data_IF_701778043484
#
_entry.id   IF_701778043484
#
_cell.length_a   1.000
_cell.length_b   1.000
_cell.length_c   1.000
_cell.angle_alpha   90.00
_cell.angle_beta   90.00
_cell.angle_gamma   90.00
#
_symmetry.space_group_name_H-M   'P 1'
#
loop_
_entity.id
_entity.type
_entity.pdbx_description
1 polymer ?
#
# COMPACT_ATOMS: atom_id res chain seq x y z
N UNK A 1 -44.52 -28.25 -15.86
CA UNK A 1 -43.19 -27.33 -14.40
C UNK A 1 -42.21 -27.73 -13.88
N UNK A 2 -42.28 -29.18 -14.25
CA UNK A 2 -40.74 -29.55 -14.01
C UNK A 2 -40.10 -28.22 -15.20
N UNK A 3 -39.83 -28.87 -16.55
CA UNK A 3 -39.14 -27.92 -17.00
C UNK A 3 -38.36 -26.64 -16.99
N UNK A 4 -39.77 -25.61 -16.35
CA UNK A 4 -39.39 -24.42 -15.86
C UNK A 4 -38.51 -24.40 -14.88
N UNK A 5 -38.69 -25.64 -13.85
CA UNK A 5 -38.13 -25.15 -12.93
C UNK A 5 -36.22 -25.62 -13.07
N UNK A 6 -36.36 -26.63 -13.89
CA UNK A 6 -35.03 -26.92 -14.46
C UNK A 6 -34.63 -25.84 -15.30
N UNK A 7 -34.90 -25.23 -16.29
CA UNK A 7 -34.39 -23.80 -16.97
C UNK A 7 -33.83 -22.43 -15.68
N UNK A 8 -34.82 -22.60 -14.48
CA UNK A 8 -34.48 -21.61 -13.53
C UNK A 8 -33.25 -22.03 -12.82
N UNK A 9 -33.49 -23.37 -12.61
CA UNK A 9 -31.87 -24.10 -11.83
C UNK A 9 -30.77 -23.60 -12.83
N UNK A 10 -30.89 -23.99 -14.10
CA UNK A 10 -29.47 -23.94 -15.43
C UNK A 10 -29.25 -21.63 -15.13
N UNK A 11 -30.11 -21.07 -15.53
CA UNK A 11 -30.18 -20.16 -15.33
C UNK A 11 -29.77 -19.43 -14.46
N UNK A 12 -30.00 -20.09 -13.31
CA UNK A 12 -29.19 -19.68 -11.73
C UNK A 12 -27.67 -19.93 -11.54
N UNK A 13 -27.47 -21.16 -12.42
CA UNK A 13 -25.90 -21.50 -12.21
C UNK A 13 -25.11 -20.91 -12.94
N UNK A 14 -25.72 -20.55 -14.49
CA UNK A 14 -25.01 -19.81 -15.41
C UNK A 14 -24.88 -18.28 -14.73
N UNK A 15 -25.78 -17.76 -14.38
CA UNK A 15 -25.53 -16.41 -13.91
C UNK A 15 -24.83 -16.17 -12.22
N UNK A 16 -24.74 -17.28 -11.39
CA UNK A 16 -24.17 -17.50 -10.49
C UNK A 16 -22.74 -17.84 -10.82
N UNK A 17 -22.08 -18.36 -12.22
CA UNK A 17 -20.69 -18.58 -12.89
C UNK A 17 -20.48 -17.80 -13.21
N UNK A 18 -21.00 -16.55 -14.14
CA UNK A 18 -20.81 -15.62 -14.14
C UNK A 18 -20.32 -14.44 -13.32
N UNK A 19 -21.39 -14.07 -12.65
CA UNK A 19 -20.99 -13.65 -11.36
C UNK A 19 -19.15 -13.55 -10.56
N UNK A 20 -19.47 -15.11 -10.43
CA UNK A 20 -18.04 -15.69 -9.73
C UNK A 20 -16.80 -15.49 -10.58
N UNK A 21 -17.32 -15.69 -11.72
CA UNK A 21 -15.82 -15.06 -12.63
C UNK A 21 -15.79 -13.62 -12.71
N UNK A 22 -16.58 -13.04 -13.08
CA UNK A 22 -16.75 -11.29 -13.35
C UNK A 22 -16.00 -10.95 -11.58
N UNK A 23 -16.34 -11.49 -10.55
CA UNK A 23 -15.82 -11.16 -9.24
C UNK A 23 -14.52 -11.91 -9.33
N UNK A 24 -13.97 -12.90 -9.63
CA UNK A 24 -12.17 -13.31 -9.62
C UNK A 24 -11.30 -12.23 -10.65
N UNK A 25 -12.00 -11.64 -11.26
CA UNK A 25 -11.08 -10.85 -12.33
C UNK A 25 -11.09 -9.39 -11.61
N UNK A 26 -12.20 -8.81 -10.43
CA UNK A 26 -12.02 -7.69 -9.83
C UNK A 26 -10.91 -7.18 -9.37
N UNK A 27 -10.45 -6.04 -9.40
CA UNK A 27 -9.28 -5.42 -8.51
C UNK A 27 -9.23 -5.67 -6.78
N UNK A 28 -11.09 -6.10 -6.33
CA UNK A 28 -11.24 -6.57 -4.84
C UNK A 28 -10.80 -7.69 -5.03
N UNK A 29 -10.51 -8.67 -5.48
CA UNK A 29 -10.79 -9.93 -4.97
C UNK A 29 -8.98 -10.07 -5.49
N UNK A 30 -8.40 -9.59 -6.58
CA UNK A 30 -6.80 -9.52 -6.48
C UNK A 30 -6.06 -8.55 -5.23
N UNK A 31 -6.64 -7.62 -4.67
CA UNK A 31 -6.25 -7.29 -3.43
C UNK A 31 -6.62 -8.47 -1.82
N UNK A 32 -7.45 -9.26 -2.27
CA UNK A 32 -7.69 -9.88 -1.00
C UNK A 32 -6.75 -10.98 -1.24
N UNK A 33 -6.52 -11.45 -2.68
CA UNK A 33 -5.26 -12.61 -2.55
C UNK A 33 -4.12 -12.40 -2.01
N UNK A 34 -3.31 -11.03 -2.78
CA UNK A 34 -2.55 -10.23 -2.65
C UNK A 34 -2.37 -10.40 -0.87
N UNK A 35 -3.52 -9.94 -0.28
CA UNK A 35 -3.60 -10.28 1.27
C UNK A 35 -3.52 -11.65 2.05
N UNK A 36 -4.02 -12.61 1.11
CA UNK A 36 -4.19 -13.87 1.52
C UNK A 36 -2.56 -14.33 1.39
N UNK A 37 -1.80 -13.86 0.06
CA UNK A 37 -0.64 -14.00 0.58
C UNK A 37 0.76 -13.91 1.36
N UNK A 38 0.01 -13.00 1.78
CA UNK A 38 0.88 -12.03 3.05
C UNK A 38 0.80 -13.43 4.52
N UNK A 39 -0.53 -13.68 4.39
CA UNK A 39 -0.93 -14.43 5.25
C UNK A 39 -0.12 -16.05 5.28
N UNK A 40 -0.46 -16.34 4.32
CA UNK A 40 0.26 -17.88 3.57
C UNK A 40 1.96 -17.47 3.52
N UNK A 41 2.47 -16.19 3.88
CA UNK A 41 3.94 -16.49 3.40
C UNK A 41 4.37 -16.73 1.94
N UNK A 42 3.38 -16.63 1.22
CA UNK A 42 4.10 -16.86 -0.25
C UNK A 42 3.94 -15.59 -0.92
N UNK A 43 5.57 -15.42 -1.38
CA UNK A 43 5.97 -14.64 -1.60
C UNK A 43 5.61 -13.74 -3.42
N UNK A 44 5.79 -15.37 -4.12
CA UNK A 44 5.33 -15.34 -5.51
C UNK A 44 4.28 -15.13 -5.64
N UNK A 45 2.92 -16.00 -4.49
CA UNK A 45 2.09 -15.15 -5.19
C UNK A 45 1.72 -13.55 -4.87
N UNK A 46 2.43 -13.04 -3.99
CA UNK A 46 2.10 -11.77 -3.08
C UNK A 46 2.83 -10.80 -4.61
N UNK A 47 4.00 -10.83 -5.46
CA UNK A 47 4.47 -10.83 -6.62
C UNK A 47 3.58 -10.86 -7.49
N UNK A 48 2.95 -11.73 -7.50
CA UNK A 48 1.61 -11.75 -8.82
C UNK A 48 0.58 -10.80 -8.83
N UNK A 49 0.51 -9.98 -7.27
CA UNK A 49 -0.45 -9.22 -7.25
C UNK A 49 0.09 -7.68 -7.39
N UNK A 50 1.26 -7.49 -6.42
CA UNK A 50 2.02 -5.97 -6.10
C UNK A 50 3.04 -6.06 -6.94
N UNK A 51 3.40 -5.17 -8.16
CA UNK A 51 4.24 -4.97 -8.35
C UNK A 51 5.24 -4.43 -7.64
N UNK A 52 5.90 -4.93 -6.96
CA UNK A 52 6.87 -4.18 -6.30
C UNK A 52 8.05 -2.98 -6.73
N UNK A 53 8.62 -3.18 -8.16
CA UNK A 53 9.66 -2.02 -8.64
C UNK A 53 8.49 -1.14 -8.92
N UNK A 54 7.55 -1.18 -9.66
CA UNK A 54 6.50 -0.13 -9.86
C UNK A 54 6.47 0.73 -8.33
N UNK A 55 5.63 0.18 -7.41
CA UNK A 55 5.20 0.35 -6.37
C UNK A 55 6.00 1.22 -5.23
N UNK A 56 7.15 0.69 -5.06
CA UNK A 56 8.24 1.11 -4.62
C UNK A 56 9.06 2.49 -5.62
N UNK A 57 9.57 2.19 -6.81
CA UNK A 57 9.83 3.15 -7.52
C UNK A 57 8.88 4.41 -7.22
N UNK A 58 7.68 4.69 -7.54
CA UNK A 58 6.63 5.16 -7.27
C UNK A 58 6.46 6.39 -6.40
N UNK A 59 6.59 5.46 -5.42
CA UNK A 59 6.80 6.28 -3.80
C UNK A 59 7.99 7.04 -3.56
N UNK A 60 9.39 6.78 -3.79
CA UNK A 60 10.32 7.54 -3.95
C UNK A 60 10.52 8.57 -4.82
N UNK A 61 9.69 8.61 -6.52
CA UNK A 61 9.43 9.83 -7.34
C UNK A 61 8.80 10.98 -6.41
N UNK A 62 7.50 10.50 -5.48
CA UNK A 62 6.58 11.11 -4.72
C UNK A 62 7.46 12.23 -3.55
N UNK A 63 7.93 11.15 -3.44
CA UNK A 63 8.86 11.55 -1.69
C UNK A 63 9.70 12.70 -2.34
N UNK A 64 10.69 12.62 -3.83
CA UNK A 64 11.32 13.64 -4.31
C UNK A 64 11.19 14.42 -4.97
N UNK A 65 10.12 14.53 -4.89
CA UNK A 65 8.98 15.80 -5.74
C UNK A 65 8.45 16.57 -4.56
N UNK A 66 8.58 16.28 -2.88
CA UNK A 66 8.05 16.87 -2.65
C UNK A 66 9.05 17.98 -1.12
N UNK A 67 9.77 18.62 -1.64
CA UNK A 67 10.19 19.61 -1.22
C UNK A 67 10.30 19.47 0.30
N UNK A 68 9.11 19.75 0.87
CA UNK A 68 9.12 19.99 2.12
C UNK A 68 8.74 18.85 3.28
N UNK A 69 9.06 17.56 2.51
CA UNK A 69 9.06 16.22 3.40
C UNK A 69 10.63 15.72 3.18
N UNK A 70 11.23 16.37 2.19
CA UNK A 70 13.01 16.09 2.11
C UNK A 70 13.33 17.02 3.43
N UNK A 71 13.04 18.44 3.24
CA UNK A 71 13.78 19.03 4.25
C UNK A 71 13.55 18.75 6.36
N UNK A 72 12.15 18.35 5.88
CA UNK A 72 11.73 17.78 7.14
C UNK A 72 12.93 16.60 7.87
N UNK A 73 13.02 15.78 6.74
CA UNK A 73 14.29 14.24 6.76
C UNK A 73 15.18 14.68 6.89
N UNK A 74 15.79 16.13 6.49
CA UNK A 74 17.48 16.29 6.45
C UNK A 74 17.57 17.95 6.01
N UNK A 75 17.79 18.90 6.96
CA UNK A 75 18.69 20.13 6.22
C UNK A 75 18.87 20.30 5.17
N UNK A 76 19.84 18.92 4.63
CA UNK A 76 20.87 19.29 3.80
C UNK A 76 19.95 18.75 2.29
N UNK A 77 18.52 19.22 2.22
CA UNK A 77 17.87 18.60 0.87
C UNK A 77 17.90 18.70 0.06
N UNK A 78 19.05 19.72 -0.60
CA UNK A 78 19.32 19.17 -1.99
C UNK A 78 20.36 18.65 -2.20
N UNK A 79 21.30 17.85 -1.46
CA UNK A 79 21.87 16.64 -2.00
C UNK A 79 20.99 15.40 -1.82
N UNK A 80 20.22 15.31 -1.25
CA UNK A 80 19.40 14.03 -0.80
C UNK A 80 18.55 13.84 -1.94
N UNK A 81 17.54 14.92 -2.56
CA UNK A 81 17.29 14.69 -3.73
C UNK A 81 17.84 13.93 -4.79
N UNK A 82 18.69 14.41 -5.39
CA UNK A 82 19.44 14.12 -6.57
C UNK A 82 20.12 12.59 -5.72
N UNK A 83 20.54 12.41 -4.67
CA UNK A 83 21.15 11.12 -4.10
C UNK A 83 19.58 10.10 -4.19
N UNK A 84 18.44 10.42 -4.33
CA UNK A 84 17.20 9.60 -4.30
C UNK A 84 17.02 9.27 -5.77
N UNK A 85 17.06 9.62 -6.54
CA UNK A 85 16.98 9.68 -7.97
C UNK A 85 18.42 8.85 -8.03
N UNK A 86 19.45 8.75 -7.86
CA UNK A 86 20.56 7.73 -8.18
C UNK A 86 20.56 6.47 -7.56
N UNK A 87 19.78 6.50 -6.27
CA UNK A 87 20.06 5.29 -5.38
C UNK A 87 18.73 4.54 -5.74
N UNK A 88 17.94 4.96 -6.27
CA UNK A 88 16.47 4.40 -6.92
C UNK A 88 16.59 2.90 -6.71
N UNK A 89 17.37 2.02 -7.76
CA UNK A 89 17.87 0.60 -8.16
C UNK A 89 17.91 -0.04 -6.51
N UNK A 90 18.80 0.87 -5.85
CA UNK A 90 19.04 -0.12 -4.89
C UNK A 90 18.39 0.22 -3.28
N UNK A 91 17.09 1.33 -3.37
CA UNK A 91 16.57 1.61 -2.13
C UNK A 91 14.82 0.64 -2.96
N UNK A 92 14.92 0.30 -4.00
CA UNK A 92 14.05 -0.71 -4.57
C UNK A 92 14.56 -2.44 -4.40
N UNK A 93 15.70 -2.50 -4.33
CA UNK A 93 16.22 -3.72 -3.95
C UNK A 93 16.30 -3.99 -1.65
N UNK A 94 16.69 -2.89 -1.02
CA UNK A 94 15.98 -2.86 0.35
C UNK A 94 14.37 -3.03 0.23
N UNK A 95 13.88 -2.04 -0.61
CA UNK A 95 12.80 -2.31 0.05
C UNK A 95 11.97 -3.71 -0.11
N UNK A 96 12.20 -4.27 -1.71
CA UNK A 96 12.65 -5.48 -1.75
C UNK A 96 12.13 -6.50 -0.66
N UNK A 97 14.07 -6.40 -0.47
CA UNK A 97 13.86 -7.17 1.11
C UNK A 97 13.55 -7.11 2.39
N UNK A 98 12.68 -6.06 2.55
CA UNK A 98 11.68 -6.05 3.74
C UNK A 98 10.51 -6.28 3.61
N UNK A 99 10.17 -6.36 2.24
CA UNK A 99 8.70 -6.74 2.44
C UNK A 99 8.61 -8.60 2.01
N UNK A 100 9.51 -8.87 1.22
CA UNK A 100 9.77 -10.33 1.80
C UNK A 100 10.15 -10.31 2.70
N UNK A 101 11.10 -10.46 3.79
CA UNK A 101 10.90 -10.57 5.52
C UNK A 101 9.77 -10.40 5.87
N UNK A 102 8.94 -8.95 5.87
CA UNK A 102 7.25 -9.05 6.21
C UNK A 102 6.75 -10.40 6.02
N UNK A 103 6.62 -10.65 4.32
CA UNK A 103 5.94 -11.65 3.76
C UNK A 103 6.22 -12.87 4.26
N UNK A 104 7.45 -13.36 4.54
CA UNK A 104 8.32 -14.51 5.23
C UNK A 104 7.80 -14.39 6.69
N UNK A 105 7.67 -13.50 7.69
CA UNK A 105 7.93 -13.86 8.67
C UNK A 105 6.82 -13.30 9.87
N UNK A 106 5.76 -11.95 8.90
CA UNK A 106 4.48 -11.45 9.57
C UNK A 106 5.25 -10.16 10.53
N UNK A 107 6.58 -9.95 10.53
CA UNK A 107 7.42 -8.71 10.77
C UNK A 107 8.15 -7.48 10.58
N UNK A 108 7.80 -6.61 10.29
CA UNK A 108 8.58 -5.47 10.23
C UNK A 108 9.91 -5.02 11.35
N UNK A 109 10.22 -5.77 12.39
CA UNK A 109 10.70 -5.94 13.26
C UNK A 109 12.51 -5.52 12.87
N UNK A 110 12.86 -4.59 12.94
CA UNK A 110 14.65 -4.09 12.45
C UNK A 110 15.35 -4.69 13.30
N UNK A 111 16.15 -5.45 12.66
CA UNK A 111 17.23 -6.67 13.39
C UNK A 111 18.19 -5.70 14.17
N UNK A 112 18.07 -5.89 15.53
CA UNK A 112 18.95 -5.09 16.66
C UNK A 112 20.42 -5.00 16.33
N UNK A 113 20.66 -5.86 15.42
CA UNK A 113 21.92 -5.87 15.05
C UNK A 113 22.92 -4.90 13.93
N UNK A 114 21.82 -4.47 13.37
CA UNK A 114 21.71 -3.91 11.74
C UNK A 114 22.73 -2.68 12.36
N UNK A 115 23.58 -2.35 11.17
CA UNK A 115 24.73 -1.42 11.22
C UNK A 115 23.67 -0.07 11.12
N UNK A 116 23.73 1.45 12.22
CA UNK A 116 23.04 2.55 12.07
C UNK A 116 23.68 3.01 11.19
N UNK A 117 22.42 2.90 9.69
CA UNK A 117 23.04 4.13 8.99
C UNK A 117 22.76 5.41 9.11
N UNK A 118 23.75 6.38 8.81
CA UNK A 118 23.56 7.95 8.86
C UNK A 118 22.44 8.32 8.62
N UNK A 119 21.71 8.02 7.25
CA UNK A 119 20.24 8.03 6.78
C UNK A 119 19.67 6.70 7.02
N UNK A 120 18.19 6.43 7.24
CA UNK A 120 17.92 5.39 7.51
C UNK A 120 16.20 5.69 6.63
N UNK A 121 16.68 5.91 5.37
CA UNK A 121 15.49 5.77 4.55
C UNK A 121 14.74 4.00 4.26
N UNK A 122 14.53 3.80 5.53
CA UNK A 122 13.41 2.45 5.06
C UNK A 122 12.51 2.87 5.04
N UNK A 123 11.86 1.67 3.92
CA UNK A 123 10.51 1.49 3.59
C UNK A 123 9.26 1.64 4.96
N UNK A 124 10.10 0.42 5.74
CA UNK A 124 9.16 0.09 7.10
C UNK A 124 9.12 1.27 7.90
N UNK A 125 10.00 2.11 8.39
CA UNK A 125 9.68 3.93 8.70
C UNK A 125 9.45 4.53 7.84
N UNK A 126 8.75 4.59 6.86
CA UNK A 126 8.00 5.30 5.66
C UNK A 126 6.67 4.97 5.86
N UNK A 127 6.52 3.43 5.91
CA UNK A 127 5.13 3.19 6.35
C UNK A 127 4.65 3.08 8.05
N UNK A 128 5.49 2.63 8.92
CA UNK A 128 5.12 2.99 10.09
C UNK A 128 5.02 4.74 10.68
N UNK A 129 4.98 5.40 9.70
CA UNK A 129 4.64 6.93 9.58
C UNK A 129 3.21 7.66 8.75
N UNK A 130 2.67 6.51 8.08
CA UNK A 130 1.22 6.44 7.64
C UNK A 130 0.65 5.46 8.05
N UNK A 131 1.23 3.97 8.49
CA UNK A 131 0.16 3.11 8.72
C UNK A 131 0.96 2.82 10.20
N UNK A 132 -0.16 3.31 11.31
CA UNK A 132 1.23 2.74 12.96
C UNK A 132 0.77 1.30 12.97
N UNK A 133 1.42 0.44 13.88
CA UNK A 133 0.86 -1.04 13.78
C UNK A 133 0.03 -1.27 14.42
N UNK A 134 -0.56 0.27 15.22
CA UNK A 134 -2.39 0.01 16.07
C UNK A 134 -3.09 0.53 14.74
N UNK A 135 -2.96 0.81 13.41
CA UNK A 135 -3.68 0.95 12.06
C UNK A 135 -4.44 -0.05 12.42
N UNK A 136 -6.29 0.41 12.27
CA UNK A 136 -6.73 -0.94 11.61
C UNK A 136 -7.54 -0.70 10.29
N UNK A 137 -7.49 -1.53 9.65
CA UNK A 137 -8.19 -1.40 7.93
C UNK A 137 -9.27 -2.05 8.26
N UNK A 138 -10.07 -0.85 7.27
CA UNK A 138 -11.67 -0.88 7.20
C UNK A 138 -12.39 -1.76 6.12
N UNK A 139 -11.69 -1.23 5.11
CA UNK A 139 -11.82 -2.16 4.12
C UNK A 139 -11.42 -1.48 2.39
N UNK A 140 -12.33 -1.55 1.40
CA UNK A 140 -12.13 -0.91 0.46
C UNK A 140 -13.81 0.08 0.00
N UNK A 141 -12.87 0.97 0.41
CA UNK A 141 -14.06 2.37 0.02
C UNK A 141 -14.10 2.86 -1.08
N UNK A 142 -13.58 2.55 -1.91
CA UNK A 142 -14.03 2.54 -3.38
C UNK A 142 -13.57 2.13 -4.32
N UNK A 143 -13.77 2.04 -5.21
CA UNK A 143 -12.95 1.06 -6.92
C UNK A 143 -13.53 2.01 -7.78
N UNK A 144 -12.44 2.69 -8.59
CA UNK A 144 -12.86 3.44 -9.70
C UNK A 144 -12.15 2.86 -10.88
N UNK A 145 -12.96 1.68 -11.84
CA UNK A 145 -12.67 1.35 -12.63
C UNK A 145 -12.25 1.89 -14.08
N UNK A 146 -11.28 2.67 -15.03
CA UNK A 146 -11.47 3.09 -16.37
C UNK A 146 -9.88 2.53 -17.49
N UNK A 147 -10.72 1.59 -17.81
CA UNK A 147 -10.46 0.82 -19.29
C UNK A 147 -9.54 -0.03 -18.33
N UNK A 148 -8.25 -0.70 -18.72
CA UNK A 148 -7.35 -1.32 -18.26
C UNK A 148 -6.35 -0.78 -17.04
N UNK A 149 -7.31 0.33 -15.96
CA UNK A 149 -6.50 0.95 -14.61
C UNK A 149 -7.89 0.36 -13.79
N UNK A 150 -7.67 0.65 -12.51
CA UNK A 150 -8.30 0.71 -11.65
C UNK A 150 -7.57 1.82 -10.67
N UNK A 151 -8.31 2.56 -9.60
CA UNK A 151 -8.11 3.59 -8.41
C UNK A 151 -8.82 2.89 -7.23
N UNK A 152 -8.39 2.50 -6.52
CA UNK A 152 -8.53 1.61 -5.26
C UNK A 152 -8.79 2.29 -3.95
N UNK A 153 -9.53 2.76 -3.29
CA UNK A 153 -8.91 3.03 -1.89
C UNK A 153 -9.32 2.32 -0.93
N UNK A 154 -8.40 2.16 -0.17
CA UNK A 154 -8.22 1.14 0.89
C UNK A 154 -7.91 2.02 2.43
N UNK A 155 -9.70 2.06 3.24
CA UNK A 155 -9.47 2.70 4.12
C UNK A 155 -9.31 2.45 5.45
N UNK A 156 -7.99 3.12 6.76
CA UNK A 156 -7.99 2.30 7.40
C UNK A 156 -8.16 3.68 8.22
N UNK A 157 -8.08 2.96 10.08
CA UNK A 157 -7.98 3.93 11.13
C UNK A 157 -6.92 4.10 11.57
N UNK A 158 -6.26 5.38 12.45
CA UNK A 158 -5.09 5.84 12.86
C UNK A 158 -5.25 6.30 14.71
N UNK A 159 -5.61 5.47 15.00
CA UNK A 159 -5.70 5.84 16.74
C UNK A 159 -4.72 6.78 17.23
N UNK A 160 -3.78 6.51 17.00
CA UNK A 160 -2.93 7.42 17.44
C UNK A 160 -3.12 9.00 17.55
N UNK A 161 -3.91 9.31 16.26
CA UNK A 161 -4.37 10.95 15.77
C UNK A 161 -6.10 10.75 15.40
N UNK A 162 -6.43 9.88 15.44
CA UNK A 162 -8.17 9.79 16.23
C UNK A 162 -8.48 10.20 14.62
N UNK A 163 -8.07 9.30 13.72
CA UNK A 163 -8.34 9.93 12.28
C UNK A 163 -8.72 8.30 11.44
N UNK A 164 -9.46 8.47 10.29
CA UNK A 164 -9.67 7.95 9.56
C UNK A 164 -8.93 8.22 8.19
N UNK A 165 -8.49 7.14 7.11
CA UNK A 165 -7.67 7.61 6.39
C UNK A 165 -7.32 6.52 4.94
N UNK A 166 -6.98 7.64 3.72
CA UNK A 166 -7.47 6.54 2.88
C UNK A 166 -6.51 6.09 2.19
N UNK A 167 -5.83 5.43 1.85
CA UNK A 167 -4.16 4.88 0.83
C UNK A 167 -4.70 4.72 -0.43
N UNK A 168 -5.00 5.27 -1.58
CA UNK A 168 -4.91 5.19 -2.74
C UNK A 168 -4.20 4.26 -3.39
N UNK A 169 -4.41 3.18 -4.26
CA UNK A 169 -3.75 2.26 -4.75
C UNK A 169 -4.25 2.31 -6.48
N UNK A 170 -3.39 2.61 -7.37
CA UNK A 170 -3.12 2.10 -8.96
C UNK A 170 -3.22 1.09 -9.15
N UNK A 171 -4.17 0.04 -9.88
CA UNK A 171 -3.85 -1.21 -10.22
C UNK A 171 -3.83 -1.25 -11.81
N UNK A 172 -3.29 -1.79 -12.36
CA UNK A 172 -3.27 -2.43 -14.09
C UNK A 172 -3.93 -3.93 -13.86
N UNK A 173 -4.79 -3.84 -15.03
CA UNK A 173 -5.35 -5.14 -15.41
C UNK A 173 -4.50 -6.33 -16.62
N UNK A 174 -4.36 -7.37 -15.92
CA UNK A 174 -3.74 -8.40 -16.67
C UNK A 174 -4.07 -9.36 -17.49
N UNK A 175 -5.87 -9.17 -17.41
CA UNK A 175 -6.67 -10.22 -17.78
C UNK A 175 -7.39 -10.81 -16.91
N UNK A 176 -6.45 -11.49 -16.67
CA UNK A 176 -6.88 -12.65 -15.24
C UNK A 176 -7.16 -12.20 -13.89
N UNK A 177 -6.26 -11.28 -13.62
CA UNK A 177 -6.22 -10.81 -12.36
C UNK A 177 -6.07 -9.12 -12.18
N UNK A 178 -5.42 -8.39 -11.27
CA UNK A 178 -5.18 -6.56 -11.10
C UNK A 178 -4.03 -7.29 -10.48
N UNK A 179 -3.49 -5.82 -10.76
CA UNK A 179 -1.81 -5.83 -10.20
C UNK A 179 -1.66 -4.30 -9.70
N UNK A 180 -1.23 -4.50 -8.43
CA UNK A 180 -0.92 -3.21 -8.07
C UNK A 180 0.23 -2.75 -8.84
N UNK A 181 0.39 -1.39 -9.09
CA UNK A 181 1.62 -0.91 -9.68
C UNK A 181 1.93 0.68 -9.02
N UNK A 182 1.19 1.11 -8.17
CA UNK A 182 1.63 2.56 -7.51
C UNK A 182 0.49 2.70 -6.73
N UNK A 183 1.26 3.12 -5.45
CA UNK A 183 0.57 4.27 -4.23
C UNK A 183 0.39 5.58 -4.96
N UNK A 184 -0.73 5.89 -5.11
CA UNK A 184 -0.50 7.29 -5.92
C UNK A 184 -0.62 8.56 -4.78
N UNK A 185 -1.02 8.65 -3.29
CA UNK A 185 -1.44 9.83 -2.67
C UNK A 185 -0.66 9.27 -1.01
N UNK A 186 0.53 8.54 -1.63
CA UNK A 186 1.36 8.23 -0.34
C UNK A 186 2.10 9.65 -0.04
N UNK A 187 2.31 10.50 -0.21
CA UNK A 187 3.17 11.67 -0.14
C UNK A 187 2.53 12.56 0.48
N UNK A 188 1.02 12.74 0.19
CA UNK A 188 0.19 13.89 1.28
C UNK A 188 -0.42 12.78 2.08
N UNK A 189 -0.53 11.69 2.34
CA UNK A 189 -0.86 10.82 3.66
C UNK A 189 0.27 11.29 4.87
N UNK A 190 1.84 11.49 4.35
CA UNK A 190 3.33 11.36 4.74
C UNK A 190 2.80 13.14 5.42
N UNK A 191 2.52 13.83 4.77
CA UNK A 191 2.33 15.52 4.93
C UNK A 191 1.49 15.24 6.01
N UNK A 192 0.35 14.87 5.72
CA UNK A 192 -1.03 14.92 6.64
C UNK A 192 -0.57 14.60 8.14
N UNK A 193 -0.05 13.06 8.27
CA UNK A 193 0.44 12.44 9.66
C UNK A 193 1.91 13.35 10.36
N UNK A 194 1.98 14.02 9.27
CA UNK A 194 3.52 14.81 9.98
C UNK A 194 3.00 16.57 10.64
N UNK A 195 1.74 16.85 10.07
CA UNK A 195 1.08 17.77 10.55
C UNK A 195 0.60 17.53 11.66
N UNK A 196 -0.42 16.45 11.76
CA UNK A 196 -1.20 15.72 13.06
C UNK A 196 -0.09 15.29 14.01
N UNK A 197 1.22 15.15 14.07
CA UNK A 197 2.24 14.81 14.46
C UNK A 197 2.81 16.31 15.81
N UNK A 198 2.63 17.42 14.48
CA UNK A 198 3.00 18.54 15.29
C UNK A 198 2.38 19.50 16.30
N UNK A 199 0.72 19.17 15.63
CA UNK A 199 -0.15 19.71 16.55
C UNK A 199 -0.53 18.91 17.84
N UNK A 200 -0.25 17.62 17.83
CA UNK A 200 -0.27 16.55 19.08
C UNK A 200 1.03 16.84 20.18
N UNK A 201 2.14 17.24 19.13
CA UNK A 201 3.31 17.80 20.36
C UNK A 201 3.09 19.33 20.90
N UNK A 202 2.54 20.67 20.38
CA UNK A 202 2.08 21.87 21.01
C UNK A 202 0.97 21.81 21.38
N UNK A 203 -0.29 20.68 21.15
CA UNK A 203 -0.80 20.54 22.23
C UNK A 203 -0.59 20.61 23.63
N UNK A 204 0.36 19.26 23.74
CA UNK A 204 1.05 18.78 24.84
C UNK A 204 2.04 19.30 25.86
N UNK A 205 2.60 20.32 24.72
CA UNK A 205 3.76 21.91 25.14
C UNK A 205 2.61 22.79 26.25
N UNK A 206 1.53 23.11 25.56
CA UNK A 206 0.79 24.33 26.06
C UNK A 206 -0.23 23.59 26.83
N UNK A 207 -0.17 22.53 27.66
CA UNK A 207 -0.82 22.05 28.55
C UNK A 207 -0.12 21.71 29.86
N UNK A 208 1.49 22.59 29.88
CA UNK A 208 2.07 22.77 30.81
C UNK A 208 2.74 23.90 31.37
#
# INVERSE_FOLDING_TARGET
>A
MKKILLLLVVVGLIGGYLYYQNFKSSPKYSLLQAYEAVQEHDMAAFEKYVDLPSVTGSMIDQLAQQRSLISALNPASGVIRNALKYMKPQLNQVARKEIEKYVETGDFKKDPNAPKKKVDISLSGLWHKVVSDSADFKGVKYVNEQGETALVGLEFTQPRYDTTMVLEVKMQDKGDYWQVVQLTNTADLLKHTSRLQKQRIASKLNLR
#
